data_IF_362893398047
#
_entry.id   IF_362893398047
#
_cell.length_a   1.000
_cell.length_b   1.000
_cell.length_c   1.000
_cell.angle_alpha   90.00
_cell.angle_beta   90.00
_cell.angle_gamma   90.00
#
_symmetry.space_group_name_H-M   'P 1'
#
loop_
_entity.id
_entity.type
_entity.pdbx_description
1 polymer ?
#
# COMPACT_ATOMS: atom_id res chain seq x y z
N UNK A 1 14.57 2.40 -21.37
CA UNK A 1 15.95 1.64 -20.56
C UNK A 1 15.98 1.84 -19.29
N UNK A 2 16.84 3.36 -18.85
CA UNK A 2 16.70 3.43 -17.66
C UNK A 2 15.66 3.38 -16.69
N UNK A 3 14.07 4.23 -17.07
CA UNK A 3 13.38 3.42 -15.79
C UNK A 3 13.43 2.62 -15.29
N UNK A 4 13.09 1.59 -16.16
CA UNK A 4 13.41 0.08 -15.95
C UNK A 4 14.46 -0.38 -14.92
N UNK A 5 15.40 -0.08 -15.08
CA UNK A 5 16.30 0.00 -14.14
C UNK A 5 16.27 0.51 -12.91
N UNK A 6 15.64 1.96 -12.39
CA UNK A 6 15.77 2.59 -11.38
C UNK A 6 14.81 2.05 -11.04
N UNK A 7 13.12 1.48 -11.75
CA UNK A 7 12.14 1.17 -10.81
C UNK A 7 12.90 -0.10 -10.16
N UNK A 8 13.44 -1.38 -11.03
CA UNK A 8 13.75 -2.41 -10.57
C UNK A 8 14.34 -2.08 -9.43
N UNK A 9 15.22 -1.51 -9.23
CA UNK A 9 16.32 -0.92 -8.10
C UNK A 9 15.73 -0.20 -6.65
N UNK A 10 14.35 0.67 -7.17
CA UNK A 10 13.71 1.03 -6.14
C UNK A 10 12.11 -0.03 -5.47
N UNK A 11 12.34 -1.11 -6.13
CA UNK A 11 10.81 -2.05 -6.14
C UNK A 11 12.51 -2.64 -5.15
N UNK A 12 13.52 -3.13 -5.43
CA UNK A 12 14.56 -4.18 -4.66
C UNK A 12 13.94 -3.65 -3.07
N UNK A 13 15.01 -2.05 -2.66
CA UNK A 13 14.90 -1.56 -1.88
C UNK A 13 13.73 -1.72 -1.18
N UNK A 14 12.41 -1.37 -1.65
CA UNK A 14 11.55 -1.24 -0.90
C UNK A 14 11.20 -3.05 -0.36
N UNK A 15 11.76 -3.72 -1.04
CA UNK A 15 11.64 -4.77 0.32
C UNK A 15 12.30 -5.13 1.36
N UNK A 16 13.55 -3.97 1.47
CA UNK A 16 14.31 -3.83 2.47
C UNK A 16 13.88 -2.80 3.70
N UNK A 17 12.89 -2.35 3.19
CA UNK A 17 11.91 -0.86 3.57
C UNK A 17 12.51 0.39 3.10
N UNK A 18 13.53 0.07 2.30
CA UNK A 18 14.05 1.62 2.25
C UNK A 18 13.17 1.90 0.83
N UNK A 19 12.38 3.06 1.57
CA UNK A 19 11.19 3.58 -0.19
C UNK A 19 12.16 5.22 -0.45
N UNK A 20 12.88 5.82 -0.11
CA UNK A 20 13.64 6.42 -0.82
C UNK A 20 15.02 6.52 -1.22
N UNK A 21 15.33 6.50 -2.07
CA UNK A 21 16.43 6.79 -3.19
C UNK A 21 16.96 8.48 -3.78
N UNK A 22 18.40 9.05 -3.04
CA UNK A 22 18.69 10.36 -3.46
C UNK A 22 18.93 10.55 -4.92
N UNK A 23 19.77 9.77 -5.44
CA UNK A 23 20.13 9.80 -6.85
C UNK A 23 18.97 9.63 -7.83
N UNK A 24 17.94 8.55 -7.93
CA UNK A 24 17.09 8.08 -8.64
C UNK A 24 15.75 8.84 -8.53
N UNK A 25 15.51 9.16 -7.42
CA UNK A 25 14.34 10.05 -6.82
C UNK A 25 14.52 11.84 -7.41
N UNK A 26 15.49 12.53 -7.33
CA UNK A 26 15.74 13.51 -8.41
C UNK A 26 15.78 13.44 -9.47
N UNK A 27 16.37 12.21 -10.37
CA UNK A 27 16.82 12.47 -11.97
C UNK A 27 15.43 11.32 -12.50
N UNK A 28 14.88 10.84 -11.63
CA UNK A 28 13.83 9.85 -12.79
C UNK A 28 12.79 9.97 -12.18
N UNK A 29 12.32 10.76 -10.87
CA UNK A 29 11.04 10.40 -10.23
C UNK A 29 10.38 12.19 -10.14
N UNK A 30 11.39 12.75 -9.74
CA UNK A 30 11.15 14.28 -9.38
C UNK A 30 10.10 14.88 -10.52
N UNK A 31 10.27 14.70 -11.55
CA UNK A 31 8.92 15.50 -12.68
C UNK A 31 7.62 14.47 -13.18
N UNK A 32 7.54 13.58 -12.20
CA UNK A 32 6.71 11.73 -12.73
C UNK A 32 5.74 11.98 -11.70
N UNK A 33 5.24 12.78 -10.92
CA UNK A 33 4.48 12.77 -10.13
C UNK A 33 2.69 12.71 -10.01
N UNK A 34 2.40 13.03 -11.43
CA UNK A 34 1.57 13.79 -12.12
C UNK A 34 0.64 14.73 -11.19
N UNK A 35 0.97 15.82 -10.77
CA UNK A 35 0.91 16.76 -9.99
C UNK A 35 0.59 16.36 -8.81
N UNK A 36 1.37 15.47 -8.13
CA UNK A 36 0.69 14.79 -7.01
C UNK A 36 2.31 14.98 -5.81
N UNK A 37 2.72 16.33 -6.49
CA UNK A 37 4.22 16.19 -6.06
C UNK A 37 4.04 16.84 -4.48
N UNK A 38 2.82 17.11 -4.01
CA UNK A 38 2.34 17.27 -2.07
C UNK A 38 2.12 16.43 -1.68
N UNK A 39 1.54 14.81 -2.29
CA UNK A 39 1.23 13.94 -2.01
C UNK A 39 2.11 13.47 -1.07
N UNK A 40 1.64 13.07 0.64
CA UNK A 40 2.92 12.48 1.68
C UNK A 40 1.94 11.17 1.67
N UNK A 41 0.75 10.47 0.86
CA UNK A 41 0.48 9.61 1.63
C UNK A 41 -1.17 9.45 0.28
N UNK A 42 -1.11 7.66 0.53
CA UNK A 42 -2.37 7.35 -0.47
C UNK A 42 -2.86 6.72 0.42
N UNK A 43 -4.33 6.15 0.17
CA UNK A 43 -5.36 5.50 0.76
C UNK A 43 -5.97 4.64 -0.38
N UNK A 44 -5.78 3.38 -0.10
CA UNK A 44 -6.80 2.97 -1.12
C UNK A 44 -7.66 1.70 -0.04
N UNK A 45 -8.58 1.36 -0.90
CA UNK A 45 -9.92 0.53 -0.41
C UNK A 45 -11.00 -0.30 -1.31
N UNK A 46 -12.15 -0.19 -1.10
CA UNK A 46 -13.28 -0.96 -1.11
C UNK A 46 -12.87 -2.58 -1.73
N UNK A 47 -11.85 -2.58 -2.85
CA UNK A 47 -11.47 -4.29 -3.10
C UNK A 47 -9.84 -4.27 -2.84
N UNK A 48 -9.57 -5.30 -2.66
CA UNK A 48 -8.36 -6.32 -2.82
C UNK A 48 -7.40 -5.77 -3.65
N UNK A 49 -6.22 -4.83 -3.03
CA UNK A 49 -5.11 -4.04 -4.55
C UNK A 49 -3.70 -5.24 -4.51
N UNK A 50 -3.46 -5.59 -5.86
CA UNK A 50 -2.59 -6.52 -5.84
C UNK A 50 -0.84 -6.00 -5.78
N UNK A 51 -0.48 -6.84 -5.07
CA UNK A 51 0.88 -6.24 -4.17
C UNK A 51 1.44 -5.45 -5.31
N UNK A 52 2.50 -5.83 -6.26
CA UNK A 52 2.69 -5.47 -7.23
C UNK A 52 1.78 -3.85 -8.03
N UNK A 53 0.80 -3.58 -8.15
CA UNK A 53 0.40 -2.67 -8.39
C UNK A 53 0.77 -1.42 -6.90
N UNK A 54 0.47 -2.29 -5.78
CA UNK A 54 0.35 -0.92 -4.90
C UNK A 54 1.89 -0.57 -4.78
N UNK A 55 3.05 -2.02 -4.61
CA UNK A 55 4.47 -1.40 -4.64
C UNK A 55 5.23 -0.45 -5.92
N UNK A 56 4.14 -0.65 -7.10
CA UNK A 56 4.80 0.80 -7.67
C UNK A 56 4.24 1.88 -7.84
N UNK A 57 3.31 2.26 -7.29
CA UNK A 57 2.81 3.37 -6.88
C UNK A 57 3.61 3.57 -5.77
N UNK A 58 4.06 3.08 -4.89
CA UNK A 58 4.94 3.80 -3.64
C UNK A 58 5.97 4.02 -4.14
N UNK A 59 6.90 3.51 -5.28
CA UNK A 59 7.96 3.73 -5.86
C UNK A 59 7.43 4.94 -6.89
N UNK A 60 6.79 4.76 -7.20
CA UNK A 60 6.32 6.22 -8.00
C UNK A 60 6.02 7.45 -7.67
N UNK A 61 5.40 7.55 -6.46
CA UNK A 61 5.09 8.97 -5.55
C UNK A 61 6.33 8.76 -4.54
N UNK A 62 6.84 8.09 -4.17
CA UNK A 62 7.76 8.17 -3.14
C UNK A 62 6.96 8.57 -1.89
N UNK A 63 5.90 7.85 -1.56
CA UNK A 63 5.15 7.54 -0.77
C UNK A 63 4.37 6.70 0.37
N UNK A 64 4.04 6.59 1.08
CA UNK A 64 3.73 5.24 1.46
C UNK A 64 1.69 5.18 1.16
N UNK A 65 1.41 3.72 0.47
CA UNK A 65 0.79 3.59 -0.34
C UNK A 65 0.13 2.66 0.44
N UNK A 66 -1.23 2.83 1.47
CA UNK A 66 -2.35 1.83 2.33
C UNK A 66 -3.29 1.40 2.01
N UNK A 67 -3.75 0.30 2.97
CA UNK A 67 -4.61 -0.15 2.39
C UNK A 67 -5.63 -0.26 3.79
N UNK A 68 -7.19 -0.21 3.20
CA UNK A 68 -7.57 0.76 4.00
C UNK A 68 -9.10 -0.66 3.86
N UNK A 69 -9.33 -1.28 4.61
CA UNK A 69 -11.12 -2.32 4.85
C UNK A 69 -11.85 -1.42 5.37
N UNK A 70 -13.33 -1.79 5.10
CA UNK A 70 -14.16 -1.07 5.00
C UNK A 70 -15.37 -1.24 4.83
N UNK A 71 -16.66 -1.03 6.16
CA UNK A 71 -18.29 -1.24 4.82
C UNK A 71 -19.04 0.23 5.53
N UNK A 72 -20.12 0.33 4.55
CA UNK A 72 -20.98 1.09 4.91
C UNK A 72 -21.37 1.04 6.06
N UNK A 73 -21.47 -0.50 6.68
CA UNK A 73 -21.84 -0.55 8.28
C UNK A 73 -21.28 -0.53 9.32
N UNK A 74 -19.83 -0.54 8.82
CA UNK A 74 -18.49 -0.09 9.93
C UNK A 74 -18.76 1.87 9.82
N UNK A 75 -19.50 2.34 9.09
CA UNK A 75 -18.92 3.52 8.82
C UNK A 75 -18.19 3.85 8.29
N UNK A 76 -17.15 3.62 7.54
CA UNK A 76 -16.12 3.62 6.91
C UNK A 76 -15.07 2.63 7.27
N UNK A 77 -13.70 2.95 7.28
CA UNK A 77 -12.62 2.59 7.29
C UNK A 77 -12.67 1.53 8.85
N UNK A 78 -12.92 0.21 9.17
CA UNK A 78 -12.54 -0.44 9.76
C UNK A 78 -11.23 -0.88 10.31
N UNK A 79 -10.55 -1.08 9.79
CA UNK A 79 -8.73 -1.59 9.54
C UNK A 79 -7.90 -1.37 8.50
N UNK A 80 -7.09 -0.69 8.35
CA UNK A 80 -5.95 0.10 7.75
C UNK A 80 -4.40 -0.71 8.33
N UNK A 81 -3.49 -0.39 7.17
CA UNK A 81 -2.24 -0.95 7.24
C UNK A 81 -1.26 0.54 8.06
N UNK A 82 -0.55 0.78 9.50
CA UNK A 82 0.49 1.67 9.19
C UNK A 82 1.45 2.36 8.22
N UNK A 83 1.28 3.31 8.49
CA UNK A 83 2.07 4.50 7.24
C UNK A 83 3.67 3.55 7.65
N UNK A 84 4.48 3.26 8.20
CA UNK A 84 5.43 2.54 8.60
C UNK A 84 5.58 1.65 8.28
N UNK A 85 4.53 0.44 7.99
CA UNK A 85 4.32 -0.92 8.66
C UNK A 85 3.80 -1.66 6.96
N UNK A 86 3.68 -0.51 5.90
CA UNK A 86 2.09 -0.91 5.14
C UNK A 86 3.25 -1.81 3.97
N UNK A 87 3.00 -3.48 4.75
CA UNK A 87 2.90 -4.50 3.61
C UNK A 87 1.74 -4.63 2.79
N UNK A 88 2.26 -4.99 1.39
CA UNK A 88 1.35 -5.26 0.39
C UNK A 88 0.81 -6.51 0.27
N UNK A 89 -1.04 -6.27 0.19
CA UNK A 89 -1.66 -7.64 0.45
C UNK A 89 -2.13 -8.36 1.35
N UNK A 90 -1.60 -7.12 2.66
CA UNK A 90 -2.74 -7.24 4.05
C UNK A 90 -3.59 -5.74 3.96
N UNK A 91 -4.38 -5.83 4.46
CA UNK A 91 -5.03 -4.62 5.20
C UNK A 91 -5.44 -3.95 6.62
N UNK A 92 -3.94 -4.43 7.49
CA UNK A 92 -3.23 -4.14 8.55
C UNK A 92 -4.25 -4.20 9.90
N UNK A 93 -4.25 -3.39 10.54
CA UNK A 93 -4.96 -3.75 11.90
C UNK A 93 -6.25 -2.98 12.20
N UNK A 94 -7.02 -3.39 13.50
CA UNK A 94 -8.10 -3.21 13.45
C UNK A 94 -8.03 -1.21 13.61
N UNK A 95 -8.70 -0.21 13.22
CA UNK A 95 -8.45 1.20 14.13
C UNK A 95 -9.15 1.34 15.06
N UNK A 96 -8.83 2.08 16.07
CA UNK A 96 -9.17 2.40 17.20
C UNK A 96 -9.80 1.13 18.57
N UNK A 97 -11.22 1.75 18.44
CA UNK A 97 -11.70 0.30 19.27
C UNK A 97 -12.32 -0.47 18.43
N UNK A 98 -11.80 -0.61 17.37
CA UNK A 98 -12.74 -1.43 16.59
C UNK A 98 -12.34 -3.03 17.29
N UNK A 99 -12.86 -4.18 17.22
CA UNK A 99 -12.98 -5.41 17.55
C UNK A 99 -13.18 -6.51 16.10
N UNK A 100 -11.67 -6.93 15.79
CA UNK A 100 -12.52 -7.75 14.93
C UNK A 100 -12.07 -9.56 15.18
N UNK A 101 -12.91 -9.91 15.07
CA UNK A 101 -12.76 -11.55 14.88
C UNK A 101 -13.21 -12.62 13.71
N UNK A 102 -12.64 -13.56 13.42
CA UNK A 102 -12.95 -14.47 12.52
C UNK A 102 -13.58 -15.35 13.41
N UNK A 103 -14.43 -16.04 12.27
CA UNK A 103 -15.48 -16.88 12.73
C UNK A 103 -15.69 -17.80 11.74
N UNK A 104 -15.08 -19.36 11.90
CA UNK A 104 -15.44 -20.47 11.10
C UNK A 104 -16.85 -19.76 10.58
N UNK A 105 -17.15 -20.60 9.03
CA UNK A 105 -18.55 -20.69 8.50
C UNK A 105 -18.14 -22.20 7.50
N UNK A 106 -18.61 -23.61 8.17
CA UNK A 106 -17.87 -24.42 7.63
C UNK A 106 -18.88 -24.80 6.55
N UNK A 107 -20.24 -24.23 6.27
CA UNK A 107 -21.28 -24.49 4.80
C UNK A 107 -20.61 -23.72 3.73
N UNK A 108 -19.79 -22.70 4.21
CA UNK A 108 -19.19 -21.91 2.62
C UNK A 108 -18.02 -22.88 1.83
N UNK A 109 -17.65 -23.51 2.75
CA UNK A 109 -16.36 -24.78 2.37
C UNK A 109 -15.09 -23.80 1.98
N UNK A 110 -14.79 -22.84 2.42
CA UNK A 110 -13.55 -22.00 2.20
C UNK A 110 -12.58 -22.98 2.52
N UNK A 111 -12.52 -23.41 3.31
CA UNK A 111 -11.35 -24.48 4.10
C UNK A 111 -11.57 -25.72 3.40
N UNK A 112 -10.83 -26.32 2.86
CA UNK A 112 -10.87 -27.84 2.65
C UNK A 112 -9.86 -28.85 3.44
#
# INVERSE_FOLDING_TARGET
WLLKVALKMKLNALKDGVLRHGLFDHLIFSGKKIGLDRCSMVIVGSAPLAADVMDFFRVLFDCPVMEAYGLSETTGIAMMNHPSQSVAGDVGTPLGENQVKLISVPEMGWVQ
#
